data_IF_387203310847
#
_entry.id   IF_387203310847
#
_cell.length_a   1.000
_cell.length_b   1.000
_cell.length_c   1.000
_cell.angle_alpha   90.00
_cell.angle_beta   90.00
_cell.angle_gamma   90.00
#
_symmetry.space_group_name_H-M   'P 1'
#
loop_
_entity.id
_entity.type
_entity.pdbx_description
1 polymer ?
#
# COMPACT_ATOMS: atom_id res chain seq x y z
N UNK A 1 35.05 39.79 -1.73
CA UNK A 1 33.84 39.58 -1.22
C UNK A 1 32.96 38.58 -1.16
N UNK A 2 33.24 37.41 -0.29
CA UNK A 2 32.69 36.11 -0.18
C UNK A 2 31.58 36.03 -0.15
N UNK A 3 30.79 35.81 -0.78
CA UNK A 3 29.55 35.57 -0.53
C UNK A 3 28.92 34.62 1.09
N UNK A 4 28.12 35.14 1.88
CA UNK A 4 27.82 34.03 2.81
C UNK A 4 27.11 32.56 2.63
N UNK A 5 27.77 31.78 3.13
CA UNK A 5 27.50 30.61 3.02
C UNK A 5 26.08 30.25 4.00
N UNK A 6 24.82 29.91 3.11
CA UNK A 6 23.64 29.25 4.02
C UNK A 6 24.17 28.17 5.39
N UNK A 7 23.59 28.49 6.29
CA UNK A 7 24.04 27.66 7.46
C UNK A 7 22.12 26.88 7.86
N UNK A 8 21.55 26.62 6.87
CA UNK A 8 20.53 26.03 7.17
C UNK A 8 20.37 24.27 6.98
N UNK A 9 21.52 23.73 6.40
CA UNK A 9 21.75 22.48 6.11
C UNK A 9 22.15 21.92 6.99
N UNK A 10 21.43 20.50 7.71
CA UNK A 10 22.07 19.26 8.29
C UNK A 10 23.28 18.78 8.13
N UNK A 11 24.38 18.26 9.16
CA UNK A 11 25.36 17.50 8.22
C UNK A 11 25.21 16.38 7.24
N UNK A 12 23.93 15.74 7.64
CA UNK A 12 23.51 14.49 6.54
C UNK A 12 22.81 15.40 4.97
N UNK A 13 22.15 16.05 5.08
CA UNK A 13 21.86 16.77 3.81
C UNK A 13 23.02 17.22 3.00
N UNK A 14 23.93 17.17 3.24
CA UNK A 14 25.57 18.05 2.93
C UNK A 14 26.21 17.02 2.34
N UNK A 15 25.69 15.48 2.65
CA UNK A 15 26.93 14.48 2.27
C UNK A 15 26.23 13.62 0.72
N UNK A 16 24.62 14.16 0.73
CA UNK A 16 24.22 13.34 -1.15
C UNK A 16 23.14 14.95 -1.67
N UNK A 17 23.79 14.95 -2.55
CA UNK A 17 22.99 15.62 -3.43
C UNK A 17 22.28 14.74 -4.44
N UNK A 18 20.48 14.52 -3.86
CA UNK A 18 19.40 13.54 -4.38
C UNK A 18 19.25 14.61 -5.44
N UNK A 19 19.33 13.98 -6.58
CA UNK A 19 18.94 14.45 -8.31
C UNK A 19 17.50 14.91 -8.12
N UNK A 20 16.81 15.75 -7.97
CA UNK A 20 15.25 15.84 -8.10
C UNK A 20 15.17 15.74 -9.28
N UNK A 21 13.90 14.38 -9.07
CA UNK A 21 12.35 14.18 -9.89
C UNK A 21 12.17 15.80 -11.08
N UNK A 22 12.12 15.50 -12.34
CA UNK A 22 11.90 16.50 -13.24
C UNK A 22 10.18 16.44 -12.51
N UNK A 23 9.24 17.50 -12.18
CA UNK A 23 7.97 17.68 -12.31
C UNK A 23 7.10 17.34 -13.24
N UNK A 24 6.06 16.12 -13.35
CA UNK A 24 5.42 15.40 -14.39
C UNK A 24 4.40 16.66 -14.74
N UNK A 25 4.21 16.31 -16.43
CA UNK A 25 3.22 17.08 -17.44
C UNK A 25 1.77 16.50 -17.03
N UNK A 26 1.62 15.28 -16.50
CA UNK A 26 0.14 15.10 -16.26
C UNK A 26 -0.22 13.96 -15.31
N UNK A 27 -1.36 13.69 -14.95
CA UNK A 27 -1.80 12.61 -13.76
C UNK A 27 -1.21 11.14 -14.39
N UNK A 28 -1.80 11.26 -15.75
CA UNK A 28 -1.54 9.72 -16.38
C UNK A 28 -0.40 9.40 -16.96
N UNK A 29 1.03 10.58 -16.94
CA UNK A 29 2.32 10.46 -17.10
C UNK A 29 2.93 9.66 -15.79
N UNK A 30 1.98 10.01 -14.49
CA UNK A 30 2.37 9.72 -13.24
C UNK A 30 2.08 8.34 -12.94
N UNK A 31 0.73 7.85 -12.81
CA UNK A 31 0.62 6.38 -13.15
C UNK A 31 1.11 5.42 -13.66
N UNK A 32 1.51 5.56 -15.25
CA UNK A 32 2.23 4.88 -16.00
C UNK A 32 3.81 4.69 -15.25
N UNK A 33 4.63 5.55 -14.81
CA UNK A 33 5.91 5.70 -14.04
C UNK A 33 5.62 4.89 -12.85
N UNK A 34 4.98 5.10 -11.69
CA UNK A 34 3.85 4.22 -11.01
C UNK A 34 4.15 2.39 -11.53
N UNK A 35 3.02 1.93 -12.32
CA UNK A 35 3.25 1.01 -13.00
C UNK A 35 4.38 0.44 -13.31
N UNK A 36 5.24 1.15 -14.24
CA UNK A 36 6.46 0.70 -14.87
C UNK A 36 7.44 0.49 -13.40
N UNK A 37 7.25 0.83 -12.10
CA UNK A 37 7.83 0.82 -11.18
C UNK A 37 8.13 -0.11 -10.60
N UNK A 38 6.39 -0.59 -10.25
CA UNK A 38 6.08 -1.75 -9.36
C UNK A 38 6.71 -3.14 -10.56
N UNK A 39 6.36 -2.83 -11.80
CA UNK A 39 6.16 -4.08 -12.85
C UNK A 39 7.76 -4.45 -12.87
N UNK A 40 9.01 -3.69 -12.70
CA UNK A 40 10.64 -4.00 -12.38
C UNK A 40 10.87 -4.24 -11.54
N UNK A 41 10.07 -3.78 -10.11
CA UNK A 41 10.89 -4.14 -9.11
C UNK A 41 9.88 -5.10 -8.32
N UNK A 42 9.12 -5.57 -8.28
CA UNK A 42 8.49 -6.30 -7.33
C UNK A 42 9.01 -7.59 -7.22
N UNK A 43 9.49 -8.58 -7.72
CA UNK A 43 10.30 -9.16 -7.64
C UNK A 43 11.63 -8.95 -6.86
N UNK A 44 11.93 -7.71 -6.60
CA UNK A 44 13.27 -7.33 -5.72
C UNK A 44 12.56 -7.24 -4.45
N UNK A 45 11.51 -6.40 -4.44
CA UNK A 45 10.61 -5.71 -3.44
C UNK A 45 10.39 -7.00 -2.44
N UNK A 46 9.92 -8.34 -3.27
CA UNK A 46 9.55 -9.25 -2.37
C UNK A 46 10.56 -9.81 -1.96
N UNK A 47 11.81 -9.44 -2.26
CA UNK A 47 13.01 -10.18 -1.63
C UNK A 47 13.20 -9.49 -0.79
N UNK A 48 13.04 -8.25 -0.48
CA UNK A 48 13.49 -7.14 0.80
C UNK A 48 12.04 -7.30 1.93
N UNK A 49 11.43 -7.01 1.26
CA UNK A 49 9.97 -6.61 2.49
C UNK A 49 8.94 -8.23 3.15
N UNK A 50 9.16 -8.99 2.16
CA UNK A 50 8.37 -10.46 2.02
C UNK A 50 7.23 -10.43 1.56
N UNK A 51 6.29 -10.57 1.73
CA UNK A 51 4.77 -10.89 0.81
C UNK A 51 4.02 -9.51 1.42
N UNK A 52 4.51 -8.67 2.44
CA UNK A 52 4.22 -7.81 2.88
C UNK A 52 4.73 -6.18 2.38
N UNK A 53 3.94 -5.49 1.60
CA UNK A 53 4.86 -4.27 1.06
C UNK A 53 4.05 -2.95 2.06
N UNK A 54 4.32 -2.87 3.49
CA UNK A 54 3.73 -1.69 4.20
C UNK A 54 4.49 -1.93 5.45
N UNK A 55 4.28 -0.64 5.98
CA UNK A 55 4.88 -0.96 7.23
C UNK A 55 4.53 -2.17 8.43
N UNK A 56 5.44 -1.99 9.30
CA UNK A 56 5.18 -3.12 10.60
C UNK A 56 4.46 -2.36 12.08
N UNK A 57 3.34 -2.52 12.42
CA UNK A 57 3.36 -2.19 14.15
C UNK A 57 4.03 -2.85 14.70
N UNK A 58 4.37 -2.33 15.65
CA UNK A 58 6.10 -2.86 16.48
C UNK A 58 5.11 -3.00 18.33
N UNK A 59 5.04 -4.25 18.38
CA UNK A 59 4.15 -3.89 20.05
C UNK A 59 5.36 -4.50 20.80
N UNK A 60 6.54 -4.87 20.68
CA UNK A 60 7.83 -5.16 21.21
C UNK A 60 9.09 -4.76 20.29
N UNK A 61 9.66 -4.61 20.86
CA UNK A 61 11.51 -4.40 20.12
C UNK A 61 11.86 -5.26 19.70
N UNK A 62 11.75 -6.88 20.14
CA UNK A 62 12.52 -7.75 19.75
C UNK A 62 12.00 -8.80 18.62
N UNK A 63 10.50 -8.22 18.38
CA UNK A 63 10.02 -8.81 16.90
C UNK A 63 10.82 -8.52 15.67
N UNK A 64 10.65 -9.07 15.11
CA UNK A 64 10.43 -9.20 13.39
C UNK A 64 9.80 -8.57 12.65
N UNK A 65 10.22 -7.90 11.10
CA UNK A 65 9.57 -6.89 10.52
C UNK A 65 8.56 -8.01 10.33
N UNK A 66 8.46 -9.37 9.69
CA UNK A 66 7.33 -10.19 9.43
C UNK A 66 6.34 -9.92 10.45
N UNK A 67 6.27 -10.15 11.52
CA UNK A 67 5.43 -10.22 12.87
C UNK A 67 5.13 -8.43 13.34
N UNK A 68 5.97 -7.52 12.90
CA UNK A 68 5.62 -6.87 13.12
C UNK A 68 4.58 -5.92 12.18
N UNK A 69 4.52 -6.74 10.51
CA UNK A 69 3.47 -5.92 9.35
C UNK A 69 1.97 -6.92 9.60
N UNK A 70 2.31 -8.40 10.31
CA UNK A 70 1.30 -9.00 10.35
C UNK A 70 0.53 -8.30 11.55
N UNK A 71 0.89 -7.74 12.77
CA UNK A 71 0.66 -6.46 13.73
C UNK A 71 -0.54 -5.87 12.83
N UNK A 72 0.36 -4.79 11.85
CA UNK A 72 -0.62 -4.01 11.41
C UNK A 72 -1.83 -4.55 10.78
N UNK A 73 -1.86 -5.22 10.17
CA UNK A 73 -3.00 -6.03 9.71
C UNK A 73 -3.99 -6.46 10.77
N UNK A 74 -3.40 -7.11 11.87
CA UNK A 74 -4.65 -7.19 12.71
C UNK A 74 -5.01 -6.60 13.41
N UNK A 75 -4.24 -5.11 13.50
CA UNK A 75 -5.09 -4.05 14.48
C UNK A 75 -6.23 -3.00 13.61
N UNK A 76 -5.93 -3.34 11.91
CA UNK A 76 -6.91 -3.19 11.15
C UNK A 76 -7.88 -3.85 10.77
N UNK A 77 -7.76 -5.20 11.26
CA UNK A 77 -8.76 -6.20 11.55
C UNK A 77 -9.52 -5.95 12.72
N UNK A 78 -9.15 -5.43 13.63
CA UNK A 78 -9.56 -5.29 14.65
C UNK A 78 -11.06 -4.19 14.59
N UNK A 79 -10.44 -2.84 13.97
CA UNK A 79 -11.38 -1.98 13.96
C UNK A 79 -12.14 -1.92 12.96
N UNK A 80 -11.68 -2.97 11.84
CA UNK A 80 -12.96 -3.29 10.67
C UNK A 80 -14.02 -3.70 11.13
N UNK A 81 -13.86 -4.83 11.77
CA UNK A 81 -15.27 -5.94 11.76
C UNK A 81 -15.88 -6.70 10.54
N UNK A 82 -14.35 -7.06 9.73
CA UNK A 82 -14.66 -8.12 9.01
C UNK A 82 -14.46 -9.36 9.77
N UNK A 83 -15.35 -10.23 9.20
CA UNK A 83 -15.19 -12.15 9.74
C UNK A 83 -15.36 -12.89 7.94
N UNK A 84 -15.23 -14.19 8.96
CA UNK A 84 -14.88 -15.18 7.67
C UNK A 84 -16.22 -15.02 6.82
N UNK A 85 -17.26 -14.44 7.15
CA UNK A 85 -18.44 -14.16 5.82
C UNK A 85 -18.80 -13.27 5.44
N UNK A 86 -17.43 -12.51 5.49
CA UNK A 86 -17.09 -10.39 4.53
C UNK A 86 -16.56 -11.32 2.93
N UNK A 87 -17.27 -10.28 2.16
CA UNK A 87 -16.50 -9.98 1.03
C UNK A 87 -15.66 -8.69 1.35
N UNK A 88 -14.75 -8.76 0.76
CA UNK A 88 -13.38 -7.67 1.38
C UNK A 88 -12.67 -7.63 0.16
N UNK A 89 -12.59 -6.13 -0.74
CA UNK A 89 -11.66 -5.53 -1.89
C UNK A 89 -10.79 -4.47 -1.05
N UNK A 90 -9.33 -5.71 -1.74
CA UNK A 90 -8.33 -4.95 -1.02
C UNK A 90 -7.91 -4.08 -2.01
N UNK A 91 -7.88 -2.75 -1.78
CA UNK A 91 -7.09 -2.03 -2.88
C UNK A 91 -5.96 -1.23 -2.79
N UNK A 92 -5.38 -1.88 -4.04
CA UNK A 92 -3.17 -1.59 -3.85
C UNK A 92 -2.97 -3.15 -3.41
N UNK A 93 -3.62 -4.29 -4.04
CA UNK A 93 -2.98 -4.79 -2.86
C UNK A 93 -1.80 -5.73 -2.95
N UNK A 94 -0.99 -4.97 -3.83
CA UNK A 94 0.29 -5.68 -4.46
C UNK A 94 0.40 -6.71 -4.68
N UNK A 95 1.49 -7.76 -4.42
CA UNK A 95 1.91 -8.70 -4.63
C UNK A 95 0.89 -10.19 -3.64
N UNK A 96 -0.08 -9.48 -2.98
CA UNK A 96 -1.33 -10.07 -2.20
C UNK A 96 -0.85 -10.92 -0.86
N UNK A 97 -0.36 -10.41 -0.06
CA UNK A 97 0.45 -11.30 1.05
C UNK A 97 -0.71 -11.19 2.07
N UNK A 98 -1.30 -9.78 2.34
CA UNK A 98 -2.29 -9.15 3.07
C UNK A 98 -3.72 -9.70 2.36
N UNK A 99 -4.29 -9.78 1.57
CA UNK A 99 -5.13 -10.49 1.08
C UNK A 99 -4.89 -12.06 1.13
N UNK A 100 -3.92 -12.75 1.21
CA UNK A 100 -4.10 -14.10 0.97
C UNK A 100 -3.78 -14.35 2.56
N UNK A 101 -3.29 -13.36 3.39
CA UNK A 101 -3.31 -13.63 4.74
C UNK A 101 -5.07 -13.73 5.23
N UNK A 102 -5.76 -12.74 5.14
CA UNK A 102 -7.27 -12.75 5.43
C UNK A 102 -8.12 -13.62 4.98
N UNK A 103 -7.41 -14.17 3.72
CA UNK A 103 -8.76 -15.31 3.10
C UNK A 103 -8.48 -16.37 4.05
N UNK A 104 -6.58 -16.88 4.14
CA UNK A 104 -6.59 -18.44 4.49
C UNK A 104 -6.54 -18.01 6.21
N UNK A 105 -6.16 -16.83 6.64
CA UNK A 105 -6.48 -17.17 8.33
C UNK A 105 -7.74 -16.76 8.53
N UNK A 106 -8.47 -15.45 8.04
CA UNK A 106 -9.96 -15.30 8.65
C UNK A 106 -11.00 -16.18 8.39
N UNK A 107 -10.45 -16.38 6.84
CA UNK A 107 -11.91 -17.13 6.19
C UNK A 107 -12.73 -16.47 5.00
N UNK A 108 -12.28 -15.30 4.95
CA UNK A 108 -13.11 -14.09 3.98
C UNK A 108 -13.19 -14.24 2.68
N UNK A 109 -13.88 -13.67 1.52
CA UNK A 109 -13.63 -13.99 0.53
C UNK A 109 -12.92 -12.32 -0.15
N UNK A 110 -11.81 -12.37 -0.55
CA UNK A 110 -10.54 -11.19 -0.90
C UNK A 110 -10.58 -10.89 -2.42
N UNK A 111 -11.12 -10.00 -2.89
CA UNK A 111 -10.54 -9.39 -4.27
C UNK A 111 -9.61 -8.31 -4.35
N UNK A 112 -8.25 -8.94 -4.39
CA UNK A 112 -7.04 -7.91 -4.26
C UNK A 112 -7.19 -7.02 -5.90
N UNK A 113 -6.98 -5.54 -5.65
CA UNK A 113 -6.70 -4.73 -6.83
C UNK A 113 -5.36 -3.90 -6.68
N UNK A 114 -4.96 -3.80 -7.97
CA UNK A 114 -4.03 -3.28 -8.62
C UNK A 114 -3.41 -2.71 -9.66
N UNK A 115 -2.75 -1.70 -10.13
CA UNK A 115 -2.59 -1.42 -11.35
C UNK A 115 -1.49 -2.13 -12.13
N UNK A 116 -0.54 -2.95 -11.68
CA UNK A 116 0.88 -3.53 -11.71
C UNK A 116 0.23 -5.11 -12.43
N UNK A 117 0.10 -5.08 -13.93
CA UNK A 117 -0.04 -6.75 -14.16
C UNK A 117 0.87 -7.84 -13.29
N UNK A 118 2.22 -7.70 -13.50
CA UNK A 118 3.08 -8.15 -12.49
C UNK A 118 2.99 -8.55 -11.31
N UNK A 119 2.49 -7.31 -10.48
CA UNK A 119 2.02 -7.96 -9.26
C UNK A 119 0.65 -8.91 -8.99
N UNK A 120 -0.13 -8.71 -9.83
CA UNK A 120 -1.40 -9.90 -10.18
C UNK A 120 -0.56 -11.38 -10.73
N UNK A 121 0.35 -11.38 -11.40
CA UNK A 121 1.06 -12.79 -11.56
C UNK A 121 1.76 -12.74 -10.58
N UNK A 122 2.60 -12.10 -9.40
CA UNK A 122 3.44 -12.64 -8.46
C UNK A 122 2.05 -13.00 -7.25
N UNK A 123 0.64 -12.25 -7.17
CA UNK A 123 -0.22 -12.72 -6.27
C UNK A 123 -0.97 -13.88 -6.43
N UNK A 124 -0.92 -14.25 -8.23
CA UNK A 124 -1.72 -15.49 -8.40
C UNK A 124 -0.64 -16.68 -8.34
N UNK A 125 0.56 -16.38 -8.40
CA UNK A 125 1.48 -17.43 -8.09
C UNK A 125 1.83 -18.13 -6.79
N UNK A 126 2.24 -16.90 -5.92
CA UNK A 126 2.29 -17.17 -4.87
C UNK A 126 1.10 -17.95 -4.00
N UNK A 127 -0.78 -17.42 -4.45
CA UNK A 127 -1.36 -17.67 -4.08
C UNK A 127 -1.68 -19.66 -4.65
N UNK A 128 -1.38 -19.59 -5.70
CA UNK A 128 -1.10 -21.24 -5.93
C UNK A 128 -0.07 -22.02 -5.25
N UNK A 129 1.48 -21.67 -4.74
CA UNK A 129 2.12 -22.37 -4.33
C UNK A 129 1.01 -22.37 -2.66
N UNK A 130 1.00 -21.66 -2.25
CA UNK A 130 -0.04 -21.63 -0.81
C UNK A 130 -1.35 -22.63 -0.94
N UNK A 131 -2.19 -22.58 -1.81
CA UNK A 131 -3.41 -23.93 -1.84
C UNK A 131 -2.68 -24.79 -1.93
N UNK A 132 -1.52 -24.92 -2.93
CA UNK A 132 -1.22 -26.42 -2.68
C UNK A 132 -0.17 -27.03 -1.65
N UNK A 133 0.46 -26.40 -1.04
CA UNK A 133 0.45 -26.76 0.54
C UNK A 133 -0.53 -26.99 1.36
N UNK A 134 -1.90 -26.53 1.31
CA UNK A 134 -2.69 -26.87 2.04
C UNK A 134 -3.56 -28.09 1.31
N UNK A 135 -3.16 -28.59 0.26
CA UNK A 135 -3.82 -29.53 -0.38
C UNK A 135 -3.18 -31.17 -0.85
N UNK A 136 -2.01 -31.17 0.45
CA UNK A 136 -1.34 -31.95 0.62
C UNK A 136 -1.65 -33.81 -0.09
N UNK A 137 -3.31 -33.49 0.01
CA UNK A 137 -3.66 -35.05 0.41
C UNK A 137 -4.76 -34.92 -1.42
N UNK A 138 -4.46 -34.14 -1.84
CA UNK A 138 -5.46 -34.24 -3.43
C UNK A 138 -4.98 -34.36 -4.65
N UNK A 139 -3.69 -34.42 -4.20
CA UNK A 139 -2.80 -34.35 -5.78
C UNK A 139 -3.25 -33.93 -7.15
N UNK A 140 -4.26 -32.77 -7.08
CA UNK A 140 -4.74 -32.25 -8.14
C UNK A 140 -4.59 -30.23 -7.85
N UNK A 141 -3.98 -30.00 -9.24
CA UNK A 141 -3.81 -28.42 -9.16
C UNK A 141 -4.96 -27.73 -8.85
N UNK A 142 -4.98 -26.69 -8.11
CA UNK A 142 -6.07 -25.88 -7.48
C UNK A 142 -6.47 -25.14 -8.65
N UNK A 143 -7.77 -25.20 -9.02
CA UNK A 143 -8.06 -24.65 -10.07
C UNK A 143 -9.10 -23.23 -9.74
N UNK A 144 -9.00 -21.74 -9.70
CA UNK A 144 -10.24 -21.09 -9.85
C UNK A 144 -11.38 -21.62 -9.99
N UNK A 145 -12.86 -20.45 -9.15
CA UNK A 145 -13.72 -21.04 -9.76
C UNK A 145 -14.61 -19.96 -10.68
N UNK A 146 -15.71 -19.98 -11.29
CA UNK A 146 -15.71 -19.27 -12.36
C UNK A 146 -15.94 -17.66 -12.18
N UNK A 147 -15.41 -17.10 -10.90
CA UNK A 147 -15.18 -15.91 -10.82
C UNK A 147 -13.74 -15.75 -10.44
N UNK A 148 -12.88 -16.37 -10.72
CA UNK A 148 -11.31 -16.19 -10.64
C UNK A 148 -11.16 -16.62 -9.46
N UNK A 149 -11.73 -16.83 -8.08
CA UNK A 149 -11.38 -16.88 -6.87
C UNK A 149 -10.29 -18.33 -6.55
N UNK A 150 -9.42 -18.40 -5.75
CA UNK A 150 -9.05 -19.45 -5.43
C UNK A 150 -8.69 -19.93 -4.13
N UNK A 151 -9.34 -21.44 -3.97
CA UNK A 151 -9.72 -21.66 -1.89
C UNK A 151 -8.21 -21.67 -1.27
N UNK A 152 -7.89 -20.74 -0.36
CA UNK A 152 -6.57 -20.91 0.36
C UNK A 152 -7.18 -20.94 1.77
N UNK A 153 -6.79 -22.01 2.77
CA UNK A 153 -7.03 -22.25 4.21
C UNK A 153 -8.70 -21.97 3.72
N UNK A 154 -9.18 -21.42 5.10
CA UNK A 154 -10.80 -21.43 4.86
C UNK A 154 -11.54 -20.59 4.07
N UNK A 155 -10.67 -19.24 3.40
CA UNK A 155 -12.03 -18.55 2.57
C UNK A 155 -11.24 -18.69 1.08
N UNK A 156 -11.00 -17.60 0.37
CA UNK A 156 -10.95 -17.60 -0.99
C UNK A 156 -10.29 -16.34 -1.22
N UNK A 157 -8.98 -16.31 -2.99
CA UNK A 157 -8.71 -14.89 -3.05
C UNK A 157 -9.10 -15.01 -5.15
N UNK A 158 -9.17 -13.71 -5.33
CA UNK A 158 -8.89 -13.14 -6.67
C UNK A 158 -8.18 -12.31 -6.42
N UNK A 159 -7.18 -12.03 -7.77
CA UNK A 159 -6.33 -11.15 -7.92
C UNK A 159 -6.74 -10.41 -9.68
N UNK A 160 -7.39 -9.03 -9.50
CA UNK A 160 -7.49 -8.22 -10.29
C UNK A 160 -6.62 -6.53 -11.29
N UNK A 161 -6.26 -7.03 -12.57
CA UNK A 161 -5.60 -5.10 -12.54
C UNK A 161 -6.38 -4.32 -12.98
N UNK A 162 -6.71 -3.26 -11.88
CA UNK A 162 -8.16 -2.68 -12.13
C UNK A 162 -7.56 -1.39 -11.16
N UNK A 163 -7.31 -0.18 -12.12
CA UNK A 163 -6.99 1.05 -11.72
C UNK A 163 -8.25 1.75 -10.29
N UNK A 164 -7.98 2.18 -9.37
CA UNK A 164 -8.70 2.38 -8.10
C UNK A 164 -10.04 3.17 -8.26
N UNK A 165 -9.25 4.62 -9.13
CA UNK A 165 -10.25 5.26 -9.83
C UNK A 165 -11.30 4.60 -10.68
N UNK A 166 -11.22 3.34 -11.03
CA UNK A 166 -12.00 2.89 -11.90
C UNK A 166 -13.04 1.89 -11.29
N UNK A 167 -12.92 1.56 -10.16
CA UNK A 167 -13.11 0.28 -9.37
C UNK A 167 -15.00 0.26 -9.65
N UNK A 168 -16.05 1.73 -8.95
CA UNK A 168 -16.48 1.88 -8.88
C UNK A 168 -18.06 2.02 -10.22
N UNK A 169 -17.09 2.28 -11.16
CA UNK A 169 -17.78 1.40 -12.89
C UNK A 169 -17.73 0.32 -12.72
N UNK A 170 -16.54 -0.33 -12.60
CA UNK A 170 -16.13 -2.01 -13.21
C UNK A 170 -17.29 -2.75 -11.76
N UNK A 171 -17.42 -2.33 -10.12
CA UNK A 171 -18.45 -3.42 -9.97
C UNK A 171 -19.42 -2.93 -9.61
N UNK A 172 -19.96 -2.19 -10.60
CA UNK A 172 -21.33 -1.02 -10.71
C UNK A 172 -22.22 -2.19 -10.87
N UNK A 173 -22.58 -3.24 -11.52
CA UNK A 173 -23.16 -4.78 -11.84
C UNK A 173 -23.45 -5.33 -10.61
N UNK A 174 -22.70 -5.43 -9.65
CA UNK A 174 -22.86 -5.88 -8.23
C UNK A 174 -23.18 -5.03 -7.40
N UNK A 175 -23.81 -3.50 -7.22
CA UNK A 175 -24.32 -2.89 -6.74
C UNK A 175 -24.73 -2.93 -5.60
N UNK A 176 -22.96 -2.71 -5.18
CA UNK A 176 -22.54 -2.68 -3.53
C UNK A 176 -22.24 -4.20 -2.93
N UNK A 177 -21.16 -4.22 -3.22
CA UNK A 177 -20.86 -6.33 -2.96
C UNK A 177 -19.95 -6.64 -1.62
N UNK A 178 -19.08 -5.33 -1.27
CA UNK A 178 -18.38 -5.58 -0.05
C UNK A 178 -18.69 -5.23 1.27
N UNK A 179 -18.48 -6.00 1.76
CA UNK A 179 -19.02 -6.13 3.18
C UNK A 179 -17.63 -5.07 3.60
N UNK A 180 -16.17 -5.03 3.32
CA UNK A 180 -15.43 -4.72 3.57
C UNK A 180 -14.68 -3.85 2.24
N UNK A 181 -14.00 -2.44 2.25
CA UNK A 181 -12.92 -2.03 1.30
C UNK A 181 -11.63 -1.75 2.51
N UNK A 182 -10.48 -2.44 2.18
CA UNK A 182 -9.45 -2.62 2.59
C UNK A 182 -7.91 -1.81 1.91
N UNK A 183 -7.56 -0.83 2.87
CA UNK A 183 -6.54 0.09 1.85
C UNK A 183 -5.29 0.00 3.16
N UNK A 184 -4.62 -0.36 2.79
CA UNK A 184 -3.15 0.02 3.79
C UNK A 184 -2.01 0.02 2.87
N UNK A 185 -1.40 1.67 3.19
CA UNK A 185 -0.02 2.66 2.56
C UNK A 185 -0.07 2.46 0.97
N UNK A 186 -1.38 2.82 0.47
CA UNK A 186 -1.60 2.52 -1.46
C UNK A 186 -2.05 4.16 -1.14
N UNK A 187 -2.96 4.71 -0.53
CA UNK A 187 -4.03 5.67 -0.95
C UNK A 187 -2.98 7.21 -1.13
N UNK A 188 -2.28 7.41 -0.09
CA UNK A 188 -1.04 7.97 -0.29
C UNK A 188 -0.64 8.55 -1.93
N UNK A 189 -0.03 7.39 -2.65
CA UNK A 189 0.21 7.36 -4.17
C UNK A 189 -1.25 8.06 -5.40
N UNK A 190 -2.60 8.05 -4.39
CA UNK A 190 -3.61 8.45 -5.57
C UNK A 190 -3.64 10.19 -5.59
N UNK A 191 -3.57 10.33 -6.82
CA UNK A 191 -3.54 11.86 -6.96
C UNK A 191 -5.34 12.21 -6.94
N UNK A 192 -6.33 11.60 -6.86
CA UNK A 192 -7.86 12.12 -6.85
C UNK A 192 -7.97 11.56 -5.88
N UNK A 193 -7.75 11.62 -4.67
CA UNK A 193 -8.04 10.80 -3.33
C UNK A 193 -9.72 10.69 -2.96
N UNK A 194 -10.64 12.12 -3.42
CA UNK A 194 -11.43 12.60 -3.14
C UNK A 194 -12.28 11.34 -4.11
N UNK A 195 -11.85 10.86 -5.31
CA UNK A 195 -12.61 10.22 -6.21
C UNK A 195 -12.43 8.75 -5.35
N UNK A 196 -11.42 8.72 -4.82
CA UNK A 196 -11.22 6.94 -4.20
C UNK A 196 -12.12 6.78 -3.14
N UNK A 197 -12.38 7.87 -2.36
CA UNK A 197 -13.34 7.90 -1.11
C UNK A 197 -15.01 7.52 -1.85
N UNK A 198 -15.16 8.43 -2.86
CA UNK A 198 -17.20 7.83 -3.77
C UNK A 198 -16.98 6.60 -4.73
N UNK A 199 -15.45 5.86 -5.03
CA UNK A 199 -15.59 5.39 -5.32
C UNK A 199 -15.65 3.93 -4.76
N UNK A 200 -14.99 4.27 -3.09
CA UNK A 200 -15.17 3.50 -1.70
C UNK A 200 -16.68 3.06 -1.33
N UNK A 201 -17.51 4.26 -1.21
CA UNK A 201 -19.00 4.44 -0.73
C UNK A 201 -19.28 3.36 -2.49
N UNK A 202 -19.18 3.50 -3.32
CA UNK A 202 -19.94 2.82 -4.27
C UNK A 202 -19.87 1.33 -4.53
N UNK A 203 -18.72 1.16 -3.78
CA UNK A 203 -18.68 -0.75 -3.99
C UNK A 203 -19.12 -1.10 -2.63
N UNK A 204 -18.78 -0.17 -2.07
CA UNK A 204 -19.14 -0.93 0.11
C UNK A 204 -20.94 -1.14 -0.20
N UNK A 205 -21.45 -2.35 0.20
CA UNK A 205 -22.83 -2.46 0.82
C UNK A 205 -23.18 -1.70 1.65
N UNK A 206 -24.18 -1.22 1.74
CA UNK A 206 -25.11 -0.51 3.00
C UNK A 206 -24.83 -1.33 4.23
N UNK A 207 -23.76 0.22 5.76
CA UNK A 207 -23.47 -0.61 6.47
C UNK A 207 -21.72 -0.68 6.54
N UNK A 208 -21.19 -1.45 5.28
CA UNK A 208 -20.03 -1.80 4.97
C UNK A 208 -19.15 -1.16 5.10
N UNK A 209 -17.86 -1.26 5.55
CA UNK A 209 -16.73 -0.51 6.45
C UNK A 209 -15.85 -0.20 5.36
N UNK A 210 -14.66 1.22 5.80
CA UNK A 210 -13.34 1.61 5.26
C UNK A 210 -12.53 1.15 5.81
N UNK A 211 -11.82 0.36 6.01
CA UNK A 211 -10.21 0.18 7.09
C UNK A 211 -9.61 0.42 6.47
N UNK A 212 -8.66 1.71 6.70
CA UNK A 212 -7.62 2.39 6.51
C UNK A 212 -6.33 2.79 6.91
N UNK A 213 -4.87 2.30 6.52
CA UNK A 213 -3.77 3.03 7.33
C UNK A 213 -3.06 3.66 5.89
N UNK A 214 -2.32 4.77 6.47
CA UNK A 214 -2.05 5.32 5.41
C UNK A 214 -1.00 6.27 6.23
N UNK A 215 0.21 6.92 5.34
CA UNK A 215 1.38 8.11 5.60
C UNK A 215 0.34 9.32 5.68
N UNK A 216 0.67 10.10 6.46
CA UNK A 216 0.08 11.48 6.77
C UNK A 216 0.86 12.60 6.92
N UNK A 217 0.39 13.55 6.79
CA UNK A 217 1.84 14.88 7.16
C UNK A 217 1.13 15.32 8.79
N UNK A 218 2.00 16.29 9.19
CA UNK A 218 1.53 16.64 10.19
C UNK A 218 1.16 17.50 9.88
N UNK A 219 -0.12 18.25 11.14
CA UNK A 219 -0.58 19.61 11.11
C UNK A 219 -0.26 20.41 11.53
N UNK A 220 0.11 22.04 10.32
CA UNK A 220 1.01 23.14 10.93
C UNK A 220 2.05 23.43 11.19
N UNK A 221 2.63 22.43 9.98
CA UNK A 221 4.35 22.22 9.75
C UNK A 221 4.88 23.79 9.41
N UNK A 222 5.70 23.90 9.78
CA UNK A 222 6.30 25.16 9.50
C UNK A 222 7.18 24.95 7.59
N UNK A 223 7.73 25.74 6.79
CA UNK A 223 7.88 26.13 5.68
C UNK A 223 9.25 24.83 5.76
N UNK A 224 10.16 25.12 6.80
CA UNK A 224 11.57 24.70 7.03
C UNK A 224 11.01 22.79 7.54
N UNK A 225 10.39 22.33 8.30
CA UNK A 225 9.96 21.39 8.57
C UNK A 225 9.37 20.65 7.14
N UNK A 226 8.29 20.89 6.46
CA UNK A 226 8.13 20.90 4.91
C UNK A 226 8.97 20.09 4.05
N UNK A 227 9.88 21.09 4.10
CA UNK A 227 11.27 21.06 3.16
C UNK A 227 12.21 20.24 3.44
N UNK A 228 12.50 19.88 5.00
CA UNK A 228 13.35 19.06 4.83
C UNK A 228 12.52 17.36 5.30
N UNK A 229 11.28 17.31 5.84
CA UNK A 229 11.09 15.85 6.39
C UNK A 229 9.98 15.17 5.55
N UNK A 230 8.58 16.29 4.52
CA UNK A 230 8.05 15.99 3.72
C UNK A 230 8.20 15.77 2.72
N UNK A 231 9.04 16.92 1.66
CA UNK A 231 8.83 17.10 0.33
C UNK A 231 10.32 15.85 -0.02
N UNK A 232 11.28 15.43 0.44
CA UNK A 232 11.75 13.92 0.19
C UNK A 232 11.11 13.23 0.00
N UNK A 233 10.42 13.23 0.76
CA UNK A 233 9.06 11.78 0.87
C UNK A 233 8.53 11.66 -0.44
N UNK A 234 7.74 13.00 -0.70
CA UNK A 234 6.91 13.17 -1.82
C UNK A 234 7.63 13.07 -3.03
N UNK A 235 8.89 13.66 -3.20
CA UNK A 235 9.85 13.64 -4.73
C UNK A 235 10.21 11.65 -4.83
N UNK A 236 10.69 11.10 -3.26
CA UNK A 236 11.41 9.99 -3.29
C UNK A 236 10.39 8.88 -4.07
N UNK A 237 9.45 8.59 -3.25
CA UNK A 237 8.09 8.03 -3.09
C UNK A 237 7.20 7.95 -4.65
N UNK A 238 6.98 9.00 -5.15
CA UNK A 238 6.63 9.55 -6.53
C UNK A 238 5.21 9.82 -5.29
N UNK A 239 4.95 10.48 -4.70
CA UNK A 239 3.04 10.76 -3.96
C UNK A 239 2.95 12.02 -4.58
N UNK A 240 1.69 12.32 -4.43
CA UNK A 240 1.03 13.46 -4.53
C UNK A 240 1.14 13.78 -2.84
N UNK A 241 1.15 15.34 -3.57
CA UNK A 241 0.94 16.25 -2.10
C UNK A 241 0.18 15.17 -0.73
N UNK A 242 0.82 15.23 0.38
CA UNK A 242 0.60 14.38 1.70
C UNK A 242 -0.48 15.23 2.54
N UNK A 243 -1.41 14.81 2.66
CA UNK A 243 -2.49 15.48 3.48
C UNK A 243 -2.37 15.21 4.92
N UNK A 244 -3.30 16.00 6.01
CA UNK A 244 -3.07 15.35 7.59
C UNK A 244 -4.11 14.58 6.80
N UNK A 245 -4.26 13.50 8.35
CA UNK A 245 -5.25 12.75 8.65
C UNK A 245 -6.75 13.70 8.67
N UNK A 246 -6.80 14.45 9.41
CA UNK A 246 -8.12 15.48 9.42
C UNK A 246 -8.59 15.70 7.94
N UNK A 247 -8.13 15.78 6.50
CA UNK A 247 -8.01 15.99 5.34
C UNK A 247 -8.61 14.71 5.09
N UNK A 248 -8.15 13.77 5.24
CA UNK A 248 -8.43 12.42 4.41
C UNK A 248 -10.20 12.13 5.36
N UNK A 249 -10.21 12.39 6.96
CA UNK A 249 -11.41 12.39 7.34
C UNK A 249 -12.55 12.86 6.34
N UNK A 250 -12.27 14.56 6.35
CA UNK A 250 -13.09 15.36 5.75
C UNK A 250 -13.79 14.94 4.19
N UNK A 251 -12.64 15.02 3.41
CA UNK A 251 -12.92 14.34 2.10
C UNK A 251 -13.49 12.33 2.03
N UNK A 252 -13.53 11.90 3.14
CA UNK A 252 -14.21 10.41 3.34
C UNK A 252 -15.78 10.94 3.76
N UNK A 253 -15.72 11.51 4.49
CA UNK A 253 -16.99 12.87 4.45
C UNK A 253 -17.63 13.36 3.49
N UNK A 254 -16.98 14.03 2.70
CA UNK A 254 -17.67 14.55 1.19
C UNK A 254 -17.82 13.14 0.44
N UNK A 255 -17.17 12.31 0.18
CA UNK A 255 -17.33 10.95 -0.30
C UNK A 255 -18.38 10.33 0.51
N UNK A 256 -19.89 10.37 1.10
CA UNK A 256 -20.27 10.13 1.67
C UNK A 256 -20.18 8.78 2.57
N UNK A 257 -19.16 9.00 3.18
CA UNK A 257 -18.64 7.88 4.35
C UNK A 257 -18.94 8.48 5.91
N UNK A 258 -19.01 7.73 6.49
CA UNK A 258 -18.92 8.50 7.67
C UNK A 258 -17.70 8.14 8.83
N UNK A 259 -17.03 8.69 9.80
CA UNK A 259 -16.20 8.27 10.62
C UNK A 259 -16.70 6.84 12.01
N UNK A 260 -16.08 6.03 12.08
CA UNK A 260 -16.26 4.93 12.83
C UNK A 260 -15.36 5.06 13.81
N UNK A 261 -16.02 5.63 14.99
CA UNK A 261 -15.00 5.71 16.25
C UNK A 261 -13.50 6.78 16.14
N UNK A 262 -12.74 7.05 16.73
CA UNK A 262 -11.53 7.74 16.96
C UNK A 262 -10.70 7.47 15.79
N UNK A 263 -10.05 8.09 15.17
CA UNK A 263 -8.95 7.70 14.31
C UNK A 263 -7.54 7.37 15.54
N UNK A 264 -6.95 6.72 15.39
CA UNK A 264 -5.79 5.72 16.05
C UNK A 264 -4.48 6.93 15.34
N UNK A 265 -3.43 7.57 15.92
CA UNK A 265 -2.48 7.70 15.49
C UNK A 265 -1.61 6.90 16.01
N UNK A 266 -0.61 6.05 14.84
CA UNK A 266 0.37 5.16 15.16
C UNK A 266 1.99 5.73 14.38
N UNK A 267 1.93 6.76 14.52
CA UNK A 267 3.03 7.08 13.81
C UNK A 267 4.27 6.53 14.60
N UNK A 268 4.29 6.77 16.35
CA UNK A 268 5.73 5.86 16.90
C UNK A 268 5.72 4.26 16.95
N UNK A 269 4.21 4.02 16.80
CA UNK A 269 4.46 2.48 16.77
C UNK A 269 4.71 1.60 15.44
N UNK A 270 4.64 2.58 14.55
CA UNK A 270 5.46 2.00 13.18
C UNK A 270 6.71 2.61 12.86
N UNK A 271 7.70 3.91 13.28
CA UNK A 271 8.54 4.88 13.33
C UNK A 271 9.84 3.80 12.57
N UNK A 272 9.76 2.48 13.88
CA UNK A 272 10.83 1.94 13.98
C UNK A 272 11.47 0.61 12.20
N UNK A 273 9.80 0.86 11.37
CA UNK A 273 10.45 0.62 10.48
C UNK A 273 11.08 1.40 9.05
N UNK A 274 10.97 2.25 9.19
CA UNK A 274 12.02 2.96 9.12
C UNK A 274 13.59 2.87 8.99
N UNK A 275 13.82 2.69 10.08
CA UNK A 275 15.31 2.35 10.82
C UNK A 275 15.86 0.62 9.86
N UNK A 276 14.90 -0.08 9.38
CA UNK A 276 14.77 -1.25 8.89
C UNK A 276 14.95 -0.67 7.34
N UNK A 277 14.46 0.24 6.86
CA UNK A 277 14.04 0.89 5.46
C UNK A 277 15.40 1.05 5.56
N UNK A 278 16.25 2.17 6.30
CA UNK A 278 17.52 2.91 5.98
C UNK A 278 18.41 1.70 5.65
N UNK A 279 18.46 0.43 6.18
CA UNK A 279 19.49 -0.88 6.33
C UNK A 279 19.25 -1.65 4.96
N UNK A 280 17.65 -1.12 4.39
CA UNK A 280 17.78 -2.23 3.03
C UNK A 280 18.20 -0.61 1.98
N UNK A 281 18.08 0.10 2.12
CA UNK A 281 18.32 1.62 1.53
C UNK A 281 20.40 1.35 1.41
N UNK A 282 21.10 1.21 2.28
CA UNK A 282 22.25 0.64 2.52
C UNK A 282 22.47 -0.52 1.28
N UNK A 283 21.90 -1.45 0.71
CA UNK A 283 21.91 -2.73 0.29
C UNK A 283 22.69 -2.62 -1.11
N UNK A 284 24.27 -2.48 -1.09
CA UNK A 284 24.55 -2.71 -2.42
C UNK A 284 23.82 -3.01 -3.66
N UNK A 285 23.21 -4.45 -3.66
CA UNK A 285 22.14 -5.13 -4.77
C UNK A 285 20.79 -4.37 -4.50
N UNK A 286 20.32 -3.06 -3.94
CA UNK A 286 19.15 -2.50 -4.26
C UNK A 286 19.70 -0.87 -4.82
N UNK A 287 21.03 -1.05 -4.84
CA UNK A 287 21.41 0.63 -5.56
C UNK A 287 22.04 -0.17 -7.10
N UNK A 288 22.68 -1.68 -7.30
CA UNK A 288 22.74 -2.48 -8.63
C UNK A 288 21.59 -2.30 -9.64
N UNK A 289 20.37 -2.39 -8.53
CA UNK A 289 18.90 -2.80 -9.00
C UNK A 289 18.49 -1.24 -9.71
N UNK A 290 18.78 -0.25 -8.65
CA UNK A 290 17.94 1.39 -9.16
C UNK A 290 18.60 1.68 -10.41
N UNK A 291 19.97 1.80 -10.53
CA UNK A 291 21.24 1.70 -11.57
C UNK A 291 20.93 1.44 -12.86
N UNK A 292 20.48 -0.08 -13.20
CA UNK A 292 19.81 -0.77 -13.84
C UNK A 292 18.56 -0.16 -14.09
N UNK A 293 17.22 0.34 -13.42
CA UNK A 293 16.53 1.00 -13.88
C UNK A 293 16.39 2.36 -14.61
N UNK A 294 17.74 2.90 -14.71
CA UNK A 294 17.97 4.47 -14.94
C UNK A 294 17.18 5.54 -14.04
N UNK A 295 17.58 6.65 -14.23
CA UNK A 295 17.22 7.69 -13.52
C UNK A 295 16.03 7.29 -12.34
N UNK A 296 15.10 6.77 -13.11
CA UNK A 296 13.95 6.77 -12.30
C UNK A 296 13.81 5.63 -11.55
N UNK A 297 14.33 4.76 -11.30
CA UNK A 297 15.15 4.09 -10.00
C UNK A 297 15.62 4.01 -9.39
N UNK A 298 16.84 5.26 -9.69
CA UNK A 298 17.86 5.88 -8.52
C UNK A 298 17.07 6.91 -8.04
N UNK A 299 16.14 7.78 -8.30
CA UNK A 299 14.67 8.94 -8.13
C UNK A 299 14.04 8.40 -6.56
N UNK A 300 13.85 6.62 -6.65
CA UNK A 300 12.88 5.85 -5.96
C UNK A 300 13.66 5.25 -4.85
N UNK A 301 15.04 5.72 -4.26
CA UNK A 301 15.65 5.10 -3.18
C UNK A 301 16.14 6.30 -2.48
#
# INVERSE_FOLDING_TARGET
MAGAADQSATDLSRQYETPMGLGHSTVQALKDRIKLHYDLASDYYLSLWGEHIHHGYWEDASETKEQAQVNLIKLLLAISGITENSAVIDVGCGIGGTSRYLASHLGCSVTGITISTKQVEIANRLTKAEALKGQEKSGTDPVPDADGFLLIGRGKVRFIELDAEQMGDFFKSQGGAFDAVWISEALSHFPDKALFFRNAYRVLKPGGKLALADWFKAAGLSNSDFENDIKPIEDGMLLPPLCTQKDYVELAKKGRLAQHGVSKDISNDVSRTWDITWSLVQNPSLWAFAFSQGRDGIAML
#
